data_IF_325232554585
#
_entry.id   IF_325232554585
#
_cell.length_a   1.000
_cell.length_b   1.000
_cell.length_c   1.000
_cell.angle_alpha   90.00
_cell.angle_beta   90.00
_cell.angle_gamma   90.00
#
_symmetry.space_group_name_H-M   'P 1'
#
loop_
_entity.id
_entity.type
_entity.pdbx_description
1 polymer ?
#
# COMPACT_ATOMS: atom_id res chain seq x y z
N UNK A 1 35.71 25.20 89.57
CA UNK A 1 34.54 24.28 90.43
C UNK A 1 33.17 24.18 89.38
N UNK A 2 32.84 23.25 88.61
CA UNK A 2 31.31 23.11 88.77
C UNK A 2 31.22 24.10 87.25
N UNK A 3 30.71 23.98 85.84
CA UNK A 3 30.06 23.32 85.10
C UNK A 3 28.62 24.72 84.80
N UNK A 4 28.14 25.10 83.51
CA UNK A 4 28.33 24.57 82.07
C UNK A 4 27.22 25.20 81.36
N UNK A 5 26.95 25.42 80.03
CA UNK A 5 25.66 25.60 79.26
C UNK A 5 25.16 26.50 78.84
N UNK A 6 25.32 27.01 77.39
CA UNK A 6 24.74 27.81 76.25
C UNK A 6 23.34 27.58 75.69
N UNK A 7 23.03 28.64 75.11
CA UNK A 7 21.84 28.85 73.97
C UNK A 7 20.26 28.86 73.89
N UNK A 8 20.07 30.13 73.86
CA UNK A 8 19.93 30.80 72.36
C UNK A 8 18.25 30.17 71.79
N UNK A 9 17.47 31.24 71.41
CA UNK A 9 16.86 31.16 70.09
C UNK A 9 15.41 30.41 70.25
N UNK A 10 14.30 31.41 70.32
CA UNK A 10 13.21 31.56 69.57
C UNK A 10 13.15 31.38 68.34
N UNK A 11 12.10 30.37 67.83
CA UNK A 11 11.15 30.84 66.95
C UNK A 11 10.31 29.48 66.25
N UNK A 12 8.88 29.66 66.58
CA UNK A 12 7.77 29.52 65.43
C UNK A 12 7.66 28.14 64.58
N UNK A 13 7.01 27.11 65.37
CA UNK A 13 6.34 25.84 64.07
C UNK A 13 5.01 25.81 64.67
N UNK A 14 3.98 26.60 63.93
CA UNK A 14 2.68 26.11 64.52
C UNK A 14 2.42 24.44 63.91
N UNK A 15 1.99 23.39 64.26
CA UNK A 15 1.98 22.12 64.16
C UNK A 15 0.29 22.01 63.85
N UNK A 16 -0.06 22.11 62.47
CA UNK A 16 -1.26 21.86 62.05
C UNK A 16 -1.17 19.90 61.93
N UNK A 17 -1.94 19.13 62.58
CA UNK A 17 -2.40 17.85 62.46
C UNK A 17 -3.35 17.42 61.15
N UNK A 18 -2.09 17.40 59.59
CA UNK A 18 -3.16 16.53 58.72
C UNK A 18 -2.81 15.49 58.78
N UNK A 19 -4.13 14.52 59.14
CA UNK A 19 -4.20 13.02 58.82
C UNK A 19 -4.02 12.69 57.62
N UNK A 20 -2.83 12.21 57.15
CA UNK A 20 -2.68 11.69 55.80
C UNK A 20 -3.57 10.38 55.34
N UNK A 21 -4.71 10.78 55.11
CA UNK A 21 -5.88 9.68 54.73
C UNK A 21 -4.98 8.85 53.41
N UNK A 22 -4.59 7.86 53.58
CA UNK A 22 -4.16 7.15 52.10
C UNK A 22 -5.53 7.58 50.81
N UNK A 23 -4.86 8.57 49.92
CA UNK A 23 -6.00 8.77 48.68
C UNK A 23 -5.91 7.14 47.91
N UNK A 24 -6.89 6.95 48.31
CA UNK A 24 -7.51 5.39 47.28
C UNK A 24 -7.94 5.92 46.10
N UNK A 25 -6.60 5.87 45.17
CA UNK A 25 -6.26 5.60 43.66
C UNK A 25 -8.03 5.18 43.66
N UNK A 26 -8.37 6.52 42.92
CA UNK A 26 -10.07 5.72 41.89
C UNK A 26 -9.83 4.54 40.91
N UNK A 27 -10.45 3.35 40.75
CA UNK A 27 -10.14 2.58 40.38
C UNK A 27 -10.10 3.15 38.83
N UNK A 28 -8.88 3.32 38.36
CA UNK A 28 -8.28 3.55 36.76
C UNK A 28 -9.44 2.21 36.21
N UNK A 29 -10.67 2.43 36.20
CA UNK A 29 -11.93 1.87 35.22
C UNK A 29 -11.00 1.63 33.92
N UNK A 30 -10.52 0.51 34.05
CA UNK A 30 -10.46 -0.38 32.63
C UNK A 30 -11.37 -0.36 31.86
N UNK A 31 -11.45 0.60 31.07
CA UNK A 31 -12.50 0.71 29.98
C UNK A 31 -11.46 -0.25 29.24
N UNK A 32 -11.94 -1.03 28.53
CA UNK A 32 -11.90 -2.40 28.08
C UNK A 32 -11.25 -1.78 26.51
N UNK A 33 -9.81 -1.65 26.17
CA UNK A 33 -9.32 -0.84 25.35
C UNK A 33 -9.43 -1.38 24.20
N UNK A 34 -10.06 -0.95 22.63
CA UNK A 34 -10.45 -1.58 21.86
C UNK A 34 -9.13 -1.78 21.21
N UNK A 35 -9.28 -3.23 20.52
CA UNK A 35 -8.26 -4.20 19.82
C UNK A 35 -8.70 -3.36 18.48
N UNK A 36 -7.17 -3.63 17.63
CA UNK A 36 -7.67 -3.52 16.31
C UNK A 36 -6.61 -4.50 15.12
N UNK A 37 -7.79 -5.40 14.48
CA UNK A 37 -6.88 -6.23 13.34
C UNK A 37 -6.88 -6.18 12.05
N UNK A 38 -6.13 -5.29 11.06
CA UNK A 38 -6.07 -5.62 10.03
C UNK A 38 -5.71 -6.39 9.26
N UNK A 39 -6.66 -7.23 8.14
CA UNK A 39 -6.18 -8.52 7.73
C UNK A 39 -6.40 -7.61 6.41
N UNK A 40 -5.03 -7.73 5.34
CA UNK A 40 -4.58 -7.44 3.99
C UNK A 40 -4.97 -9.17 3.54
N UNK A 41 -5.52 -9.71 2.27
CA UNK A 41 -5.56 -10.57 1.65
C UNK A 41 -4.59 -9.87 0.19
N UNK A 42 -3.84 -10.20 -0.53
CA UNK A 42 -3.45 -9.65 -1.82
C UNK A 42 -4.01 -9.60 -2.97
N UNK A 43 -4.10 -8.73 -4.15
CA UNK A 43 -4.94 -9.02 -5.20
C UNK A 43 -6.23 -9.34 -4.78
N UNK A 44 -6.78 -8.95 -4.14
CA UNK A 44 -8.20 -9.67 -3.91
C UNK A 44 -9.50 -8.46 -4.34
N UNK A 45 -9.47 -8.98 -5.53
CA UNK A 45 -10.17 -7.94 -6.51
C UNK A 45 -11.99 -7.94 -6.32
N UNK A 46 -12.33 -6.58 -6.28
CA UNK A 46 -13.56 -6.28 -5.78
C UNK A 46 -14.74 -6.71 -6.14
N UNK A 47 -14.39 -7.66 -6.80
CA UNK A 47 -15.96 -8.91 -7.38
C UNK A 47 -15.59 -10.33 -7.24
N UNK A 48 -14.38 -10.61 -6.21
CA UNK A 48 -14.09 -11.65 -6.39
C UNK A 48 -15.11 -12.53 -4.79
N UNK A 49 -15.55 -11.82 -4.10
CA UNK A 49 -16.67 -12.16 -2.99
C UNK A 49 -17.90 -11.98 -2.96
N UNK A 50 -18.33 -11.20 -4.06
CA UNK A 50 -19.63 -10.25 -4.69
C UNK A 50 -19.72 -9.33 -5.11
N UNK A 51 -20.56 -8.95 -5.99
CA UNK A 51 -20.66 -7.86 -6.74
C UNK A 51 -20.87 -6.27 -5.52
N UNK A 52 -20.23 -6.18 -4.83
CA UNK A 52 -20.06 -4.92 -3.79
C UNK A 52 -19.72 -3.86 -3.73
N UNK A 53 -19.54 -2.49 -3.22
CA UNK A 53 -18.85 -1.55 -3.55
C UNK A 53 -17.19 -1.70 -3.44
N UNK A 54 -16.56 -1.30 -3.88
CA UNK A 54 -14.84 -1.23 -3.74
C UNK A 54 -14.28 0.06 -3.34
N UNK A 55 -13.00 -0.37 -2.91
CA UNK A 55 -12.08 0.22 -2.64
C UNK A 55 -11.21 0.77 -3.39
N UNK A 56 -10.85 2.55 -3.91
CA UNK A 56 -10.02 2.39 -4.79
C UNK A 56 -8.41 2.69 -4.29
N UNK A 57 -7.40 1.56 -4.62
CA UNK A 57 -5.60 1.76 -3.94
C UNK A 57 -5.35 2.83 -4.38
N UNK A 58 -4.22 3.23 -3.89
CA UNK A 58 -3.01 4.31 -4.57
C UNK A 58 -2.77 3.67 -6.12
N UNK A 59 -2.22 4.44 -6.95
CA UNK A 59 -1.38 4.71 -8.03
C UNK A 59 0.20 4.83 -7.87
N UNK A 60 0.95 3.37 -8.16
CA UNK A 60 0.72 2.42 -8.79
C UNK A 60 0.23 1.59 -7.88
N UNK A 61 -0.42 0.54 -8.31
CA UNK A 61 -1.80 -0.31 -8.06
C UNK A 61 -0.41 -1.61 -7.46
N UNK A 62 0.47 -1.68 -7.00
CA UNK A 62 1.40 -2.70 -6.14
C UNK A 62 1.26 -3.11 -4.82
N UNK A 63 1.84 -3.92 -4.35
CA UNK A 63 2.11 -4.97 -3.31
C UNK A 63 2.32 -3.31 -2.33
N UNK A 64 3.99 -4.11 -2.40
CA UNK A 64 4.59 -2.83 -1.03
C UNK A 64 4.30 -1.28 -1.24
N UNK A 65 3.99 -0.33 -2.42
CA UNK A 65 3.59 0.70 -1.88
C UNK A 65 2.37 1.07 -1.74
N UNK A 66 1.29 -0.24 -2.20
CA UNK A 66 -0.30 0.21 -1.67
C UNK A 66 -0.57 0.09 -0.14
N UNK A 67 -0.01 -1.18 0.39
CA UNK A 67 0.48 -1.15 1.65
C UNK A 67 0.75 -0.69 2.49
N UNK A 68 1.85 0.14 2.11
CA UNK A 68 2.70 1.69 3.01
C UNK A 68 1.46 2.51 2.92
N UNK A 69 0.83 2.50 1.91
CA UNK A 69 -0.19 4.03 2.10
C UNK A 69 -1.61 3.31 3.04
N UNK A 70 -1.51 2.26 2.87
CA UNK A 70 -2.42 1.69 4.13
C UNK A 70 -2.38 2.07 5.91
N UNK A 71 -1.05 2.31 5.77
CA UNK A 71 -0.32 2.41 7.39
C UNK A 71 0.53 3.29 7.72
N UNK A 72 0.09 4.47 6.50
CA UNK A 72 0.89 5.76 6.90
C UNK A 72 -0.60 7.01 6.01
N UNK A 73 -1.24 6.28 5.80
CA UNK A 73 -2.38 7.21 4.77
C UNK A 73 -1.49 7.98 4.24
N UNK A 74 -0.44 8.15 3.50
CA UNK A 74 -0.27 8.95 2.74
C UNK A 74 -0.08 8.17 0.91
N UNK A 75 -0.06 9.59 0.29
CA UNK A 75 0.11 8.98 -1.30
C UNK A 75 1.43 8.33 -1.62
N UNK A 76 1.75 7.61 -2.57
CA UNK A 76 3.08 7.01 -2.82
C UNK A 76 3.74 7.78 -2.71
N UNK A 77 4.07 9.22 -3.40
CA UNK A 77 4.83 10.37 -3.79
C UNK A 77 5.42 11.09 -2.38
N UNK A 78 4.26 11.01 -1.61
CA UNK A 78 4.33 11.05 -0.26
C UNK A 78 5.07 10.44 1.31
N UNK A 79 4.77 8.87 0.52
CA UNK A 79 5.99 7.99 1.68
C UNK A 79 6.84 7.49 0.83
N UNK A 80 7.50 7.15 -0.42
CA UNK A 80 8.51 7.35 -0.80
C UNK A 80 8.72 5.85 -1.04
N UNK A 81 7.98 4.77 -0.90
CA UNK A 81 8.19 3.16 -1.53
C UNK A 81 6.94 3.13 -2.94
N UNK A 82 8.51 3.49 -3.39
CA UNK A 82 7.59 3.74 -5.19
C UNK A 82 7.45 2.68 -6.11
N UNK A 83 7.93 1.45 -5.33
CA UNK A 83 7.71 -0.08 -6.00
C UNK A 83 8.22 -1.10 -5.41
N UNK A 84 7.99 -2.49 -5.56
CA UNK A 84 8.32 -3.55 -5.22
C UNK A 84 9.66 -3.93 -5.16
N UNK A 85 10.28 -2.90 -5.53
CA UNK A 85 11.99 -3.56 -5.79
C UNK A 85 12.42 -2.05 -5.07
N UNK A 86 13.08 -2.41 -4.33
CA UNK A 86 14.99 -1.28 -4.32
C UNK A 86 15.49 -1.16 -5.58
N UNK A 87 16.22 -0.19 -5.48
CA UNK A 87 17.33 0.20 -6.71
C UNK A 87 17.71 1.33 -6.63
N UNK A 88 18.58 1.72 -7.22
CA UNK A 88 19.94 2.49 -6.79
C UNK A 88 20.04 3.02 -8.35
N UNK A 89 19.57 4.44 -9.04
CA UNK A 89 19.57 4.86 -10.35
C UNK A 89 21.31 5.28 -10.45
N UNK A 90 21.98 5.44 -9.24
CA UNK A 90 23.50 5.38 -9.74
C UNK A 90 24.45 3.92 -9.97
N UNK A 91 24.06 3.09 -8.99
CA UNK A 91 24.87 1.76 -9.35
C UNK A 91 24.07 0.55 -10.05
N UNK A 92 22.70 1.04 -10.75
CA UNK A 92 22.11 -0.08 -11.48
C UNK A 92 21.78 -0.86 -11.02
N UNK A 93 22.20 -1.23 -9.59
CA UNK A 93 21.54 -1.99 -8.18
C UNK A 93 20.43 -2.54 -8.21
N UNK A 94 19.47 -3.53 -8.28
CA UNK A 94 18.23 -3.74 -8.06
C UNK A 94 17.94 -5.09 -6.91
N UNK A 95 17.53 -4.35 -6.06
CA UNK A 95 16.76 -6.03 -5.07
C UNK A 95 15.49 -6.89 -5.58
N UNK A 96 15.30 -7.99 -5.80
CA UNK A 96 13.29 -8.24 -5.17
C UNK A 96 12.95 -7.79 -4.23
N UNK A 97 11.45 -8.37 -4.68
CA UNK A 97 10.58 -7.88 -3.41
C UNK A 97 10.92 -8.28 -1.87
N UNK A 98 11.71 -9.64 -1.50
CA UNK A 98 12.05 -9.96 -0.32
C UNK A 98 12.85 -9.59 0.43
N UNK A 99 13.95 -9.30 -0.79
CA UNK A 99 15.38 -8.32 0.04
C UNK A 99 14.52 -6.76 -0.08
N UNK A 100 14.02 -6.20 -0.65
CA UNK A 100 13.08 -4.79 -0.35
C UNK A 100 12.90 -4.67 1.32
N UNK A 101 12.05 -6.10 1.27
CA UNK A 101 11.85 -5.67 2.56
C UNK A 101 12.25 -5.65 4.01
N UNK A 102 13.47 -6.17 3.62
CA UNK A 102 15.04 -5.61 5.07
C UNK A 102 15.81 -4.70 4.49
N UNK A 103 15.37 -3.54 3.56
CA UNK A 103 15.99 -2.16 3.53
C UNK A 103 15.27 -1.25 3.94
N UNK A 104 15.83 -0.88 5.36
CA UNK A 104 15.33 0.22 5.88
C UNK A 104 15.67 1.32 5.02
N UNK A 105 16.16 1.88 4.36
CA UNK A 105 16.50 2.84 4.02
C UNK A 105 15.64 2.91 2.41
N UNK A 106 14.63 2.16 2.47
CA UNK A 106 13.76 1.96 1.48
C UNK A 106 12.20 2.38 1.88
N UNK A 107 12.30 2.02 3.51
CA UNK A 107 10.59 2.04 3.93
C UNK A 107 10.70 3.34 5.00
N UNK A 108 12.05 3.67 5.32
CA UNK A 108 11.92 4.89 6.41
C UNK A 108 12.28 6.40 5.39
N UNK A 109 11.02 6.82 4.95
CA UNK A 109 11.17 7.89 4.24
C UNK A 109 10.98 9.22 5.02
N UNK A 110 10.37 9.08 6.27
CA UNK A 110 9.68 10.38 6.63
C UNK A 110 8.46 10.00 7.35
N UNK A 111 8.05 8.74 6.85
CA UNK A 111 6.50 8.41 6.99
C UNK A 111 6.43 7.25 7.98
N UNK A 112 5.29 7.11 9.05
CA UNK A 112 5.56 6.21 10.23
C UNK A 112 4.35 5.50 9.93
N UNK A 113 4.77 4.42 9.77
CA UNK A 113 3.63 3.18 9.56
C UNK A 113 2.54 3.14 10.92
N UNK A 114 1.25 2.81 10.91
CA UNK A 114 0.74 2.74 12.40
C UNK A 114 1.22 2.13 13.56
N UNK A 115 1.89 1.60 13.30
CA UNK A 115 2.28 0.58 14.64
C UNK A 115 3.53 0.92 15.14
N UNK A 116 4.13 1.98 14.53
CA UNK A 116 5.01 2.90 15.28
C UNK A 116 4.95 4.16 15.73
N UNK A 117 3.43 4.85 14.86
CA UNK A 117 2.16 5.56 15.55
C UNK A 117 1.73 5.22 16.67
N UNK A 118 1.16 4.02 17.12
CA UNK A 118 0.54 3.50 18.13
C UNK A 118 1.34 3.23 19.12
N UNK A 119 2.72 2.58 18.91
CA UNK A 119 3.71 2.19 19.92
C UNK A 119 4.13 3.57 20.50
N UNK A 120 4.46 5.09 19.80
CA UNK A 120 5.07 6.07 20.74
C UNK A 120 3.42 6.68 21.70
N UNK A 121 2.66 6.01 21.34
CA UNK A 121 1.01 6.36 22.34
C UNK A 121 1.00 5.70 23.05
N UNK A 122 1.75 4.38 23.58
CA UNK A 122 1.78 3.62 24.93
C UNK A 122 0.75 2.45 24.54
N UNK A 123 0.99 2.03 23.06
CA UNK A 123 -0.20 0.88 22.23
C UNK A 123 0.81 -0.66 22.30
N UNK A 124 0.29 -1.69 22.53
CA UNK A 124 1.65 -2.42 21.75
C UNK A 124 1.56 -3.00 20.13
N UNK A 125 2.13 -3.06 19.00
CA UNK A 125 1.63 -3.62 17.71
C UNK A 125 2.14 -5.05 17.70
N UNK A 126 1.84 -5.56 16.77
CA UNK A 126 2.68 -6.18 15.78
C UNK A 126 2.41 -6.49 14.51
N UNK A 127 2.94 -7.15 13.77
CA UNK A 127 3.55 -7.19 12.25
C UNK A 127 3.34 -8.94 12.05
N UNK A 128 2.88 -9.25 11.19
CA UNK A 128 2.77 -10.37 10.85
C UNK A 128 2.82 -10.57 9.06
N UNK A 129 3.16 -10.93 8.45
CA UNK A 129 3.80 -11.01 7.00
C UNK A 129 3.75 -9.51 6.50
N UNK A 130 3.15 -8.03 7.07
CA UNK A 130 2.80 -7.52 6.28
C UNK A 130 3.74 -6.73 5.44
N UNK A 131 3.69 -6.14 4.44
CA UNK A 131 5.09 -5.59 4.06
C UNK A 131 5.66 -4.13 4.88
N UNK A 132 7.14 -4.30 4.77
CA UNK A 132 7.16 -2.84 6.21
C UNK A 132 7.76 -3.25 6.93
N UNK A 133 6.74 -4.51 7.79
CA UNK A 133 7.00 -4.93 9.08
C UNK A 133 8.19 -5.51 9.50
N UNK A 134 8.99 -5.32 8.94
CA UNK A 134 10.40 -5.38 9.21
C UNK A 134 11.42 -5.26 9.12
N UNK A 135 11.19 -3.59 8.36
CA UNK A 135 11.89 -2.66 8.29
C UNK A 135 12.25 -1.63 9.46
N UNK A 136 13.61 -0.89 9.77
CA UNK A 136 13.30 -0.11 11.24
C UNK A 136 13.11 1.27 10.37
N UNK A 137 12.29 2.16 11.46
CA UNK A 137 11.61 3.30 11.42
C UNK A 137 12.43 4.42 12.36
N UNK A 138 13.14 4.98 12.36
CA UNK A 138 14.01 6.40 13.29
C UNK A 138 13.97 5.49 13.98
N UNK A 139 15.52 4.16 13.77
CA UNK A 139 15.21 3.37 14.71
C UNK A 139 14.74 2.53 15.76
N UNK A 140 12.92 2.63 15.42
CA UNK A 140 12.65 1.47 15.77
C UNK A 140 11.97 0.66 15.00
N UNK A 141 11.47 -0.46 15.76
CA UNK A 141 11.11 -1.34 14.86
C UNK A 141 9.49 -2.21 15.33
N UNK A 142 8.87 -2.96 14.89
CA UNK A 142 7.74 -3.11 15.18
C UNK A 142 7.94 -3.87 16.82
N UNK A 143 6.56 -3.74 17.77
CA UNK A 143 7.02 -4.50 18.62
C UNK A 143 7.42 -6.29 18.92
N UNK A 144 6.48 -6.90 17.67
CA UNK A 144 6.53 -8.22 17.42
C UNK A 144 6.59 -8.14 16.14
N UNK A 145 7.26 -9.06 15.42
CA UNK A 145 7.25 -9.32 14.04
C UNK A 145 7.21 -10.66 13.46
N UNK A 146 6.56 -10.87 12.48
CA UNK A 146 6.66 -12.63 12.20
C UNK A 146 6.91 -11.83 10.51
N UNK A 147 8.11 -12.63 10.34
CA UNK A 147 8.47 -12.51 8.64
C UNK A 147 8.76 -13.11 7.71
N UNK A 148 7.99 -13.22 6.52
CA UNK A 148 8.31 -14.39 5.49
C UNK A 148 9.45 -14.59 4.88
N UNK A 149 9.75 -16.01 4.90
CA UNK A 149 10.76 -16.86 4.34
C UNK A 149 10.77 -16.41 2.57
N UNK A 150 12.29 -16.63 2.42
CA UNK A 150 12.13 -16.86 0.92
C UNK A 150 11.91 -17.72 -0.04
N UNK A 151 11.33 -18.62 0.71
CA UNK A 151 10.76 -19.89 -0.06
C UNK A 151 8.81 -20.28 0.53
N UNK A 152 8.38 -18.81 1.01
CA UNK A 152 6.71 -19.20 1.70
C UNK A 152 6.05 -19.05 0.71
N UNK A 153 4.93 -20.35 1.18
CA UNK A 153 4.20 -20.99 0.13
C UNK A 153 2.82 -20.13 0.23
N UNK A 154 2.39 -18.74 -0.80
CA UNK A 154 0.87 -18.70 -0.71
C UNK A 154 -0.05 -19.45 -0.16
N UNK A 155 -0.45 -20.55 -0.75
CA UNK A 155 -1.38 -21.47 -0.82
C UNK A 155 -1.65 -21.99 -0.31
N UNK A 156 -0.60 -21.96 1.43
CA UNK A 156 -0.66 -23.15 2.48
C UNK A 156 -1.63 -22.92 3.35
N UNK A 157 -2.95 -23.39 3.57
CA UNK A 157 -4.01 -22.93 4.46
C UNK A 157 -3.51 -23.79 5.80
N UNK A 158 -2.76 -24.41 5.84
CA UNK A 158 -2.48 -25.09 7.48
C UNK A 158 -1.66 -23.91 8.39
N UNK A 159 -0.67 -22.79 7.46
CA UNK A 159 0.26 -21.94 7.63
C UNK A 159 -0.80 -20.76 8.39
N UNK A 160 -1.71 -20.66 7.28
CA UNK A 160 -2.74 -19.52 7.55
C UNK A 160 -3.74 -19.31 8.81
N UNK A 161 -4.19 -20.87 9.13
CA UNK A 161 -4.86 -21.17 10.14
C UNK A 161 -3.35 -20.77 11.77
N UNK A 162 -2.13 -21.36 11.37
CA UNK A 162 -1.78 -20.75 12.19
C UNK A 162 -1.34 -19.17 12.75
N UNK A 163 -1.09 -18.48 11.65
CA UNK A 163 -0.90 -17.41 11.55
C UNK A 163 -2.03 -16.77 12.04
N UNK A 164 -3.58 -17.14 12.12
CA UNK A 164 -4.75 -16.48 12.84
C UNK A 164 -4.20 -17.48 14.06
N UNK A 165 -4.50 -18.10 14.33
CA UNK A 165 -4.07 -18.69 16.34
C UNK A 165 -2.85 -17.60 16.54
N UNK A 166 -1.94 -17.56 15.86
CA UNK A 166 -0.68 -16.37 16.56
C UNK A 166 -0.89 -15.32 16.84
N UNK A 167 -2.08 -15.07 15.95
CA UNK A 167 -2.56 -13.61 16.08
C UNK A 167 -3.30 -13.39 17.22
N UNK A 168 -4.16 -14.17 17.53
CA UNK A 168 -5.31 -14.27 18.32
C UNK A 168 -4.39 -14.33 19.94
N UNK A 169 -3.52 -15.79 20.02
CA UNK A 169 -2.66 -15.97 20.81
C UNK A 169 -2.32 -14.80 21.35
N UNK A 170 -1.35 -13.34 20.31
CA UNK A 170 -0.79 -12.19 20.80
C UNK A 170 -2.08 -11.32 21.24
N UNK A 171 -3.08 -11.17 20.51
CA UNK A 171 -4.11 -10.37 21.54
C UNK A 171 -4.49 -10.58 22.59
N UNK A 172 -4.32 -12.20 23.27
CA UNK A 172 -4.87 -12.57 24.44
C UNK A 172 -4.51 -12.55 25.44
N UNK A 173 -2.80 -13.08 25.53
CA UNK A 173 -1.55 -13.41 25.89
C UNK A 173 -0.62 -12.31 26.10
N UNK A 174 -0.32 -11.64 25.07
CA UNK A 174 0.78 -10.57 25.03
C UNK A 174 -0.16 -9.20 24.95
N UNK A 175 -0.99 -8.98 25.56
CA UNK A 175 -2.23 -7.76 25.40
C UNK A 175 -1.83 -6.63 24.34
N UNK A 176 -1.63 -7.39 23.29
CA UNK A 176 -1.63 -5.90 21.98
C UNK A 176 -3.01 -5.47 21.79
N UNK A 177 -2.67 -4.17 21.18
CA UNK A 177 -3.63 -3.37 20.94
C UNK A 177 -3.99 -3.16 19.34
N UNK A 178 -3.02 -3.31 18.49
CA UNK A 178 -2.78 -2.98 16.83
C UNK A 178 -2.07 -4.62 16.84
N UNK A 179 -2.67 -5.24 15.14
CA UNK A 179 -2.03 -6.47 14.88
C UNK A 179 -2.44 -6.07 13.01
N UNK A 180 -1.25 -6.40 12.41
CA UNK A 180 -1.25 -6.25 11.17
C UNK A 180 -1.26 -7.92 10.17
N UNK A 181 -1.12 -8.57 9.47
CA UNK A 181 -2.25 -9.43 9.07
C UNK A 181 -2.01 -9.62 7.60
N UNK A 182 -1.10 -10.46 6.76
CA UNK A 182 -1.16 -10.36 5.78
C UNK A 182 -0.99 -11.76 5.14
N UNK A 183 -1.57 -11.94 3.88
CA UNK A 183 -2.11 -13.54 2.91
C UNK A 183 -1.32 -13.08 1.71
N UNK A 184 -0.71 -13.60 1.29
CA UNK A 184 -0.45 -13.40 -0.16
C UNK A 184 -0.93 -14.13 -1.26
N UNK A 185 -2.30 -14.69 -1.05
CA UNK A 185 -3.46 -14.53 -1.88
C UNK A 185 -4.96 -13.88 -1.81
N UNK A 186 -5.47 -14.13 -2.42
CA UNK A 186 -5.52 -14.47 -4.19
C UNK A 186 -4.51 -14.28 -5.61
N UNK A 187 -3.49 -13.63 -4.78
CA UNK A 187 -2.82 -12.57 -5.56
C UNK A 187 -1.41 -13.54 -6.83
N UNK A 188 -1.09 -14.74 -5.91
CA UNK A 188 -0.31 -15.37 -6.78
C UNK A 188 -0.73 -16.16 -7.59
N UNK A 189 -2.27 -16.67 -7.01
CA UNK A 189 -2.67 -17.60 -8.60
C UNK A 189 -3.26 -16.84 -9.22
N UNK A 190 -3.84 -15.32 -9.06
CA UNK A 190 -4.28 -14.43 -9.80
C UNK A 190 -3.38 -14.13 -10.82
N UNK A 191 -1.77 -14.31 -10.55
CA UNK A 191 -0.22 -14.33 -11.60
C UNK A 191 -0.57 -15.39 -12.75
N UNK A 192 -0.55 -16.93 -11.94
CA UNK A 192 0.03 -17.92 -12.32
C UNK A 192 -1.29 -18.34 -13.37
N UNK A 193 -2.31 -18.15 -13.20
CA UNK A 193 -3.49 -18.66 -13.96
C UNK A 193 -4.30 -17.57 -14.63
N UNK A 194 -4.54 -16.66 -14.00
CA UNK A 194 -5.29 -15.05 -14.19
C UNK A 194 -6.57 -15.36 -13.65
N UNK A 195 -7.05 -13.92 -13.23
CA UNK A 195 -7.99 -13.72 -12.29
C UNK A 195 -9.19 -14.02 -12.94
N UNK A 196 -9.73 -14.55 -14.17
CA UNK A 196 -11.07 -15.33 -14.14
C UNK A 196 -10.77 -17.11 -14.37
N UNK A 197 -9.79 -17.39 -13.91
CA UNK A 197 -10.11 -18.85 -14.01
C UNK A 197 -10.12 -19.82 -12.97
N UNK A 198 -10.73 -20.96 -12.87
CA UNK A 198 -10.83 -21.83 -11.76
C UNK A 198 -10.24 -21.77 -10.51
N UNK A 199 -9.35 -21.86 -10.91
CA UNK A 199 -8.25 -22.01 -9.72
C UNK A 199 -8.37 -20.64 -8.96
N UNK A 200 -8.52 -19.65 -9.53
CA UNK A 200 -8.36 -18.35 -8.97
C UNK A 200 -9.75 -18.31 -7.71
N UNK A 201 -10.86 -18.62 -8.64
CA UNK A 201 -12.11 -19.48 -7.95
C UNK A 201 -12.31 -20.05 -6.92
N UNK A 202 -11.15 -21.23 -6.62
CA UNK A 202 -10.97 -21.91 -5.88
C UNK A 202 -10.46 -21.44 -4.81
N UNK A 203 -9.41 -20.68 -5.44
CA UNK A 203 -8.51 -20.07 -3.98
C UNK A 203 -9.79 -18.87 -3.33
N UNK A 204 -10.35 -18.45 -3.53
CA UNK A 204 -10.99 -17.23 -3.05
C UNK A 204 -12.25 -18.38 -1.65
N UNK A 205 -12.46 -19.76 -1.93
CA UNK A 205 -13.05 -20.56 -1.43
C UNK A 205 -12.02 -20.61 -0.44
N UNK A 206 -11.17 -21.00 -0.37
CA UNK A 206 -10.32 -21.22 0.64
C UNK A 206 -9.47 -19.98 1.57
N UNK A 207 -9.47 -18.73 0.91
CA UNK A 207 -10.01 -17.29 1.81
C UNK A 207 -11.15 -17.05 2.33
N UNK A 208 -12.39 -17.17 2.12
CA UNK A 208 -13.90 -17.24 2.91
C UNK A 208 -13.11 -18.20 3.85
N UNK A 209 -12.88 -19.47 3.65
CA UNK A 209 -12.69 -20.63 5.03
C UNK A 209 -12.06 -20.06 5.83
N UNK A 210 -11.48 -19.29 5.46
CA UNK A 210 -9.69 -18.78 6.58
C UNK A 210 -10.71 -17.71 6.96
N UNK A 211 -11.60 -16.90 6.25
CA UNK A 211 -11.96 -15.60 7.09
C UNK A 211 -12.96 -16.34 8.21
N UNK A 212 -13.74 -17.64 7.81
CA UNK A 212 -14.71 -17.68 9.06
C UNK A 212 -14.21 -18.25 10.07
N UNK A 213 -12.75 -19.15 9.45
CA UNK A 213 -11.64 -19.49 10.80
C UNK A 213 -11.43 -18.47 11.84
N UNK A 214 -10.80 -17.36 10.94
CA UNK A 214 -10.66 -16.35 11.97
C UNK A 214 -12.04 -15.59 12.66
N UNK A 215 -13.05 -15.65 12.03
CA UNK A 215 -13.88 -15.06 13.23
C UNK A 215 -14.69 -15.96 14.22
N UNK A 216 -14.34 -17.37 13.62
CA UNK A 216 -14.67 -18.64 14.66
C UNK A 216 -13.74 -18.43 16.02
N UNK A 217 -12.96 -17.99 15.54
CA UNK A 217 -11.09 -17.97 17.06
C UNK A 217 -11.35 -17.06 17.62
N UNK A 218 -11.64 -15.62 17.10
CA UNK A 218 -12.46 -14.63 17.92
C UNK A 218 -12.68 -15.14 18.76
N UNK A 219 -14.48 -15.07 18.39
CA UNK A 219 -15.34 -15.81 19.63
C UNK A 219 -14.75 -16.45 20.36
N UNK A 220 -14.42 -17.34 20.32
CA UNK A 220 -13.43 -18.43 20.88
C UNK A 220 -13.12 -17.55 22.15
N UNK A 221 -12.20 -16.90 21.85
CA UNK A 221 -11.41 -16.73 22.90
C UNK A 221 -12.08 -14.68 23.25
N UNK A 222 -13.47 -14.74 22.92
CA UNK A 222 -14.28 -14.24 23.90
C UNK A 222 -14.15 -12.81 23.28
N UNK A 223 -13.28 -12.12 22.49
CA UNK A 223 -13.09 -11.09 21.74
C UNK A 223 -14.02 -10.55 20.97
N UNK A 224 -15.19 -10.57 20.81
CA UNK A 224 -16.52 -10.27 19.97
C UNK A 224 -16.74 -8.91 20.13
N UNK A 225 -16.82 -8.62 21.54
CA UNK A 225 -16.79 -7.05 22.14
C UNK A 225 -15.87 -6.15 22.17
N UNK A 226 -14.64 -6.19 21.92
CA UNK A 226 -13.53 -5.94 22.13
C UNK A 226 -12.89 -5.19 20.81
N UNK A 227 -13.11 -6.79 19.95
CA UNK A 227 -12.00 -6.59 18.80
C UNK A 227 -12.35 -5.55 17.65
N UNK A 228 -12.05 -5.11 17.25
CA UNK A 228 -12.46 -4.70 15.66
C UNK A 228 -11.38 -5.18 14.46
N UNK A 229 -12.41 -6.01 12.76
CA UNK A 229 -11.90 -6.26 12.42
C UNK A 229 -12.08 -5.37 10.79
N UNK A 230 -10.64 -5.14 10.66
CA UNK A 230 -10.90 -4.68 9.17
C UNK A 230 -10.38 -5.52 8.13
N UNK A 231 -10.86 -6.39 7.45
CA UNK A 231 -10.35 -6.76 5.72
C UNK A 231 -10.41 -6.09 4.57
N UNK A 232 -9.17 -6.02 3.97
CA UNK A 232 -9.13 -5.04 2.75
C UNK A 232 -7.92 -5.94 2.02
N UNK A 233 -7.72 -5.34 0.81
CA UNK A 233 -6.78 -4.99 -0.32
C UNK A 233 -6.22 -4.18 -0.69
N UNK A 234 -4.70 -4.75 -1.15
CA UNK A 234 -4.02 -3.42 -1.69
C UNK A 234 -4.26 -3.09 -3.31
N UNK A 235 -4.31 -4.56 -4.28
CA UNK A 235 -4.84 -3.97 -5.80
C UNK A 235 -5.39 -5.43 -6.27
N UNK A 236 -6.13 -4.70 -7.13
CA UNK A 236 -6.66 -6.00 -7.39
C UNK A 236 -6.02 -6.63 -8.88
N UNK A 237 -6.55 -7.40 -10.01
CA UNK A 237 -5.69 -7.81 -11.17
C UNK A 237 -6.58 -8.00 -11.94
N UNK A 238 -5.41 -7.85 -13.11
CA UNK A 238 -6.31 -8.20 -14.81
C UNK A 238 -5.62 -9.06 -15.45
N UNK A 239 -6.57 -9.50 -16.59
CA UNK A 239 -5.86 -10.77 -17.08
C UNK A 239 -4.71 -10.28 -18.21
N UNK A 240 -3.66 -10.45 -18.54
CA UNK A 240 -2.60 -10.48 -19.19
C UNK A 240 -3.17 -10.60 -20.77
N UNK A 241 -2.88 -9.05 -21.46
CA UNK A 241 -3.08 -9.51 -23.25
C UNK A 241 -1.65 -9.90 -23.81
N UNK A 242 -2.26 -10.77 -24.56
CA UNK A 242 -0.66 -11.62 -25.61
C UNK A 242 -0.71 -11.04 -26.77
N UNK A 243 -1.43 -10.00 -26.76
CA UNK A 243 -1.69 -9.68 -28.78
C UNK A 243 -1.31 -8.59 -28.54
N UNK A 244 -0.04 -7.69 -30.05
CA UNK A 244 -0.05 -6.48 -30.00
C UNK A 244 0.95 -6.55 -28.66
N UNK A 245 1.78 -6.87 -28.30
CA UNK A 245 2.43 -6.85 -26.70
C UNK A 245 3.37 -5.56 -27.08
N UNK A 246 3.55 -4.69 -25.92
CA UNK A 246 4.31 -3.24 -25.80
C UNK A 246 6.34 -4.20 -25.53
N UNK A 247 6.53 -4.11 -26.96
CA UNK A 247 8.44 -4.08 -26.70
C UNK A 247 9.11 -3.24 -26.98
N UNK A 248 9.57 -2.55 -25.85
CA UNK A 248 10.58 -1.19 -26.06
C UNK A 248 11.77 -1.50 -27.17
N UNK A 249 12.55 -2.94 -27.14
CA UNK A 249 13.59 -3.43 -27.68
C UNK A 249 13.19 -3.48 -29.25
N UNK A 250 12.13 -3.00 -29.68
CA UNK A 250 11.68 -2.90 -30.93
C UNK A 250 11.32 -1.70 -31.81
N UNK A 251 11.27 -0.67 -30.87
CA UNK A 251 10.42 0.62 -30.55
C UNK A 251 11.93 1.32 -31.85
N UNK A 252 11.33 1.53 -33.18
CA UNK A 252 12.23 2.65 -34.24
C UNK A 252 12.95 3.18 -33.78
N UNK A 253 14.07 3.98 -33.12
CA UNK A 253 14.86 4.80 -33.02
C UNK A 253 15.08 4.72 -31.98
N UNK A 254 14.56 4.09 -30.82
CA UNK A 254 15.49 3.67 -29.52
C UNK A 254 15.98 2.89 -29.25
N UNK A 255 17.42 2.81 -28.17
CA UNK A 255 18.20 2.48 -27.70
C UNK A 255 18.24 2.06 -26.42
N UNK A 256 18.52 0.86 -25.76
CA UNK A 256 18.72 1.13 -24.57
C UNK A 256 20.23 1.34 -23.84
N UNK A 257 20.80 1.47 -25.21
CA UNK A 257 22.30 2.03 -25.25
C UNK A 257 22.33 3.79 -24.63
N UNK A 258 21.31 3.84 -24.87
CA UNK A 258 20.71 5.48 -24.54
C UNK A 258 20.34 5.56 -23.19
N UNK A 259 20.49 4.58 -22.44
CA UNK A 259 19.85 4.09 -21.17
C UNK A 259 20.83 4.13 -19.86
N UNK A 260 20.81 4.71 -18.68
CA UNK A 260 21.46 4.93 -17.84
C UNK A 260 20.92 3.99 -16.86
N UNK A 261 19.78 3.97 -16.43
CA UNK A 261 18.84 3.39 -15.64
C UNK A 261 17.43 2.52 -16.06
N UNK A 262 17.06 1.49 -15.84
CA UNK A 262 15.56 1.41 -16.17
C UNK A 262 15.33 0.31 -15.07
N UNK A 263 14.00 0.51 -14.92
CA UNK A 263 13.34 -0.37 -14.25
C UNK A 263 11.80 -0.83 -15.36
N UNK A 264 11.96 -1.40 -16.00
CA UNK A 264 10.81 -2.30 -17.03
C UNK A 264 10.82 -3.86 -16.55
N UNK A 265 9.78 -4.34 -17.56
CA UNK A 265 9.78 -5.97 -17.03
C UNK A 265 9.03 -6.20 -15.90
N UNK A 266 8.94 -5.43 -14.83
CA UNK A 266 7.78 -5.68 -14.04
C UNK A 266 6.24 -5.78 -13.81
N UNK A 267 5.89 -5.69 -15.20
CA UNK A 267 4.53 -5.44 -15.22
C UNK A 267 3.29 -4.64 -16.14
N UNK A 268 2.74 -3.10 -15.79
CA UNK A 268 2.54 -2.40 -16.63
C UNK A 268 3.13 -0.92 -16.70
N UNK A 269 4.28 -0.85 -15.45
CA UNK A 269 4.83 0.11 -15.31
C UNK A 269 6.27 -0.12 -16.04
N UNK A 270 6.59 1.36 -16.33
CA UNK A 270 8.25 1.58 -16.42
C UNK A 270 9.04 2.78 -15.69
N UNK A 271 10.08 2.48 -15.39
CA UNK A 271 10.96 3.81 -15.32
C UNK A 271 12.45 3.87 -15.88
N UNK A 272 12.52 5.04 -16.26
CA UNK A 272 13.73 5.09 -17.24
C UNK A 272 14.47 6.14 -16.49
N UNK A 273 15.70 5.93 -16.57
CA UNK A 273 16.61 7.57 -16.64
C UNK A 273 17.38 7.50 -18.25
N UNK A 274 17.06 8.13 -19.03
CA UNK A 274 18.61 7.95 -19.88
C UNK A 274 19.71 8.55 -19.72
N UNK A 275 20.31 8.59 -20.20
CA UNK A 275 21.84 9.10 -20.31
C UNK A 275 22.12 11.13 -20.00
N UNK A 276 23.07 11.63 -19.81
CA UNK A 276 23.14 12.72 -20.27
C UNK A 276 22.97 13.36 -22.05
N UNK A 277 21.93 14.28 -21.83
CA UNK A 277 21.95 14.61 -22.93
C UNK A 277 20.62 13.96 -23.74
N UNK A 278 20.37 12.57 -23.64
CA UNK A 278 19.45 11.87 -24.55
C UNK A 278 17.93 11.86 -24.30
N UNK A 279 17.69 12.39 -23.04
CA UNK A 279 16.01 13.00 -22.17
C UNK A 279 15.18 12.59 -23.66
N UNK A 280 15.36 14.39 -24.44
CA UNK A 280 14.17 14.06 -25.54
C UNK A 280 14.71 13.08 -26.50
N UNK A 281 15.43 12.56 -27.04
CA UNK A 281 15.68 11.58 -27.97
C UNK A 281 15.05 10.44 -27.54
N UNK A 282 15.33 10.09 -26.11
CA UNK A 282 14.65 8.75 -25.70
C UNK A 282 12.50 9.05 -25.67
N UNK A 283 12.41 9.99 -25.51
CA UNK A 283 11.17 10.34 -24.94
C UNK A 283 9.93 10.37 -26.51
N UNK A 284 11.32 10.80 -27.77
CA UNK A 284 10.57 11.34 -28.30
C UNK A 284 10.33 9.97 -29.55
N UNK A 285 11.01 8.92 -29.17
CA UNK A 285 11.04 7.83 -29.53
C UNK A 285 9.86 6.82 -29.20
N UNK A 286 9.66 7.23 -27.49
CA UNK A 286 8.94 5.96 -27.17
C UNK A 286 7.84 6.50 -27.28
N UNK A 287 7.22 8.09 -26.74
CA UNK A 287 6.06 8.53 -26.84
C UNK A 287 4.51 7.84 -27.67
N UNK A 288 4.46 7.87 -29.29
CA UNK A 288 3.68 6.78 -29.48
C UNK A 288 4.14 5.69 -30.52
N UNK A 289 4.93 5.01 -29.30
CA UNK A 289 5.56 3.84 -30.01
C UNK A 289 4.45 2.84 -30.03
N UNK A 290 3.44 2.94 -29.01
CA UNK A 290 2.55 2.06 -29.18
C UNK A 290 1.15 2.47 -28.43
N UNK A 291 0.04 2.18 -28.99
CA UNK A 291 -1.31 3.08 -28.78
C UNK A 291 -1.87 2.46 -27.26
N UNK A 292 -1.02 1.80 -27.07
CA UNK A 292 -1.37 1.47 -25.61
C UNK A 292 -0.18 1.89 -24.12
N UNK A 293 0.77 2.19 -24.50
CA UNK A 293 1.73 2.66 -24.13
C UNK A 293 1.75 4.13 -24.16
N UNK A 294 2.32 4.94 -22.37
CA UNK A 294 1.65 6.12 -22.06
C UNK A 294 3.07 6.41 -21.88
N UNK A 295 3.79 7.66 -22.06
CA UNK A 295 5.44 7.80 -22.00
C UNK A 295 5.06 9.23 -21.62
N UNK A 296 5.85 9.67 -20.18
CA UNK A 296 5.68 10.97 -19.81
C UNK A 296 6.85 11.59 -18.76
N UNK A 297 7.72 12.98 -18.98
CA UNK A 297 8.25 13.33 -18.95
C UNK A 297 8.05 13.48 -17.34
N UNK A 298 8.55 13.18 -16.25
CA UNK A 298 8.22 13.09 -14.67
C UNK A 298 7.15 14.38 -14.39
N UNK A 299 7.69 15.52 -14.89
CA UNK A 299 7.07 16.97 -14.48
C UNK A 299 5.69 17.15 -14.93
N UNK A 300 5.38 16.21 -16.14
CA UNK A 300 4.04 16.40 -16.91
C UNK A 300 3.49 15.09 -17.17
N UNK A 301 4.01 14.43 -15.74
CA UNK A 301 3.12 13.03 -15.47
C UNK A 301 1.96 13.53 -14.42
N UNK A 302 0.36 12.94 -15.14
CA UNK A 302 -0.77 12.96 -14.58
C UNK A 302 -1.14 13.20 -12.78
N UNK A 303 -1.15 14.31 -12.34
CA UNK A 303 -1.03 14.88 -10.69
C UNK A 303 -2.26 14.11 -10.13
N UNK A 304 -3.67 13.48 -11.29
CA UNK A 304 -4.45 13.08 -10.02
C UNK A 304 -3.74 11.39 -9.65
N UNK A 305 -2.07 10.45 -10.05
CA UNK A 305 -2.08 9.92 -9.72
C UNK A 305 -1.15 9.74 -8.36
N UNK A 306 -0.85 11.29 -8.07
CA UNK A 306 -0.03 11.07 -6.74
C UNK A 306 1.30 10.53 -6.70
N UNK A 307 2.11 10.50 -7.74
CA UNK A 307 2.75 9.31 -7.80
C UNK A 307 4.46 9.72 -7.92
N UNK A 308 4.52 11.23 -9.35
CA UNK A 308 5.87 11.31 -10.07
C UNK A 308 6.69 12.15 -9.02
N UNK A 309 5.93 12.77 -8.18
CA UNK A 309 6.52 13.89 -6.97
C UNK A 309 7.06 13.31 -5.93
N UNK A 310 8.20 12.48 -6.31
CA UNK A 310 9.18 12.00 -5.30
C UNK A 310 10.77 11.84 -6.17
N UNK A 311 11.74 12.15 -5.17
CA UNK A 311 13.42 11.84 -6.22
C UNK A 311 13.93 10.64 -6.42
N UNK A 312 12.66 9.67 -6.00
CA UNK A 312 12.97 7.84 -6.67
C UNK A 312 12.64 7.81 -7.86
N UNK A 313 11.65 8.56 -8.55
CA UNK A 313 11.18 8.65 -9.88
C UNK A 313 12.01 9.12 -10.63
N UNK A 314 12.15 8.54 -11.73
CA UNK A 314 12.96 8.70 -12.88
C UNK A 314 12.56 9.95 -13.65
N UNK A 315 13.35 10.47 -14.55
CA UNK A 315 13.18 11.78 -15.65
C UNK A 315 11.85 10.90 -16.92
N UNK A 316 11.96 9.85 -16.76
CA UNK A 316 10.51 9.45 -17.64
C UNK A 316 10.08 8.34 -17.04
N UNK A 317 8.65 8.52 -17.22
CA UNK A 317 7.72 7.11 -16.33
C UNK A 317 6.41 6.89 -17.57
N UNK A 318 6.74 5.47 -17.43
CA UNK A 318 6.13 5.00 -17.88
C UNK A 318 4.75 3.80 -18.24
N UNK A 319 3.66 3.86 -18.32
CA UNK A 319 2.63 3.21 -17.96
C UNK A 319 2.05 2.90 -19.05
N UNK A 320 1.23 1.70 -19.14
CA UNK A 320 0.14 1.38 -20.12
C UNK A 320 -1.41 0.83 -19.66
N UNK A 321 -2.10 0.81 -21.05
CA UNK A 321 -3.20 0.27 -20.57
C UNK A 321 -4.14 -1.02 -20.02
N UNK A 322 -4.61 -0.95 -19.12
CA UNK A 322 -5.31 -2.56 -18.71
C UNK A 322 -4.81 -3.14 -19.44
N UNK A 323 -4.19 -4.54 -19.16
CA UNK A 323 -4.12 -5.84 -19.62
C UNK A 323 -2.81 -5.79 -20.48
N UNK A 324 -2.09 -4.68 -20.68
CA UNK A 324 -0.95 -4.64 -21.58
C UNK A 324 0.28 -4.65 -20.68
N UNK A 325 1.11 -5.60 -20.77
CA UNK A 325 2.56 -5.39 -20.17
C UNK A 325 3.41 -4.63 -20.97
N UNK A 326 4.72 -4.14 -20.44
CA UNK A 326 5.81 -4.07 -20.75
C UNK A 326 7.30 -4.32 -20.63
N UNK A 327 7.63 -5.32 -21.96
CA UNK A 327 8.38 -5.84 -22.08
C UNK A 327 9.72 -4.95 -22.50
N UNK A 328 11.08 -5.17 -21.69
CA UNK A 328 12.11 -4.24 -21.87
C UNK A 328 12.96 -4.65 -22.61
N UNK A 329 14.36 -5.37 -22.49
CA UNK A 329 15.47 -5.93 -23.49
C UNK A 329 15.02 -7.21 -23.90
N UNK A 330 14.24 -8.35 -23.34
CA UNK A 330 14.23 -9.38 -23.40
C UNK A 330 12.67 -9.34 -22.74
N UNK A 331 11.85 -10.61 -23.35
CA UNK A 331 10.26 -11.11 -22.98
C UNK A 331 10.70 -12.26 -22.00
N UNK A 332 10.48 -11.50 -20.79
CA UNK A 332 11.10 -12.32 -19.26
C UNK A 332 9.34 -12.90 -18.36
N UNK A 333 8.64 -11.58 -18.53
CA UNK A 333 7.06 -11.87 -17.76
C UNK A 333 6.13 -12.41 -18.74
N UNK A 334 5.68 -13.68 -18.22
CA UNK A 334 5.10 -14.85 -18.26
C UNK A 334 3.75 -15.16 -17.63
N UNK A 335 3.29 -14.09 -16.63
CA UNK A 335 2.30 -14.25 -15.92
C UNK A 335 0.87 -14.16 -16.30
N UNK A 336 -0.20 -14.71 -16.69
CA UNK A 336 -1.90 -14.91 -16.84
C UNK A 336 -2.28 -13.54 -16.20
N UNK A 337 -2.25 -13.04 -15.49
CA UNK A 337 -2.90 -11.97 -14.43
C UNK A 337 -1.59 -11.10 -13.91
N UNK A 338 -1.78 -9.68 -14.29
CA UNK A 338 -0.60 -8.39 -14.21
C UNK A 338 -1.98 -7.66 -13.10
N UNK A 339 -0.72 -6.90 -12.43
CA UNK A 339 -1.63 -5.37 -11.36
C UNK A 339 -0.54 -4.53 -11.89
N UNK A 340 -0.83 -3.30 -10.94
CA UNK A 340 0.22 -1.96 -10.95
C UNK A 340 -0.55 -0.99 -12.19
N UNK A 341 -1.65 -1.32 -13.22
CA UNK A 341 -2.17 -0.36 -13.58
C UNK A 341 -3.05 0.78 -12.99
N UNK A 342 -3.22 1.48 -14.29
CA UNK A 342 -4.01 2.81 -13.50
C UNK A 342 -5.50 2.68 -12.19
N UNK A 343 -5.19 2.99 -11.34
CA UNK A 343 -6.13 2.99 -9.92
C UNK A 343 -7.65 3.41 -10.36
N UNK A 344 -7.94 3.72 -11.38
CA UNK A 344 -8.99 4.36 -12.08
C UNK A 344 -9.92 3.23 -12.70
N UNK A 345 -8.75 2.20 -13.24
CA UNK A 345 -9.61 0.27 -13.90
C UNK A 345 -10.31 -0.21 -12.73
N UNK A 346 -11.50 -0.35 -13.00
CA UNK A 346 -12.45 -1.34 -12.34
C UNK A 346 -11.77 -2.50 -11.82
N UNK A 347 -11.01 -3.12 -12.47
CA UNK A 347 -10.15 -4.29 -12.30
C UNK A 347 -8.51 -4.51 -11.18
N UNK A 348 -8.82 -2.75 -11.08
CA UNK A 348 -7.38 -2.61 -9.68
C UNK A 348 -7.93 -2.48 -8.54
N UNK A 349 -9.64 -1.72 -8.58
CA UNK A 349 -10.46 -1.94 -7.79
C UNK A 349 -10.40 -3.25 -6.58
N UNK A 350 -10.36 -3.06 -4.99
CA UNK A 350 -10.27 -3.91 -4.03
C UNK A 350 -11.58 -3.85 -3.28
N UNK A 351 -11.20 -5.20 -2.33
CA UNK A 351 -12.21 -4.74 -1.05
C UNK A 351 -12.18 -4.33 -0.30
N UNK A 352 -13.45 -3.75 0.82
CA UNK A 352 -12.84 -3.18 2.14
C UNK A 352 -14.44 -3.76 2.95
N UNK A 353 -14.01 -4.53 4.21
CA UNK A 353 -14.51 -4.92 5.47
C UNK A 353 -14.47 -4.69 6.22
N UNK A 354 -15.65 -4.46 7.58
CA UNK A 354 -15.36 -4.01 8.56
C UNK A 354 -16.25 -4.45 9.36
N UNK A 355 -16.04 -5.45 10.83
CA UNK A 355 -16.61 -5.76 11.73
C UNK A 355 -16.27 -5.78 13.25
N UNK A 356 -17.06 -5.21 14.44
CA UNK A 356 -16.51 -5.11 15.46
C UNK A 356 -17.57 -4.36 16.42
N UNK A 357 -17.05 -4.00 17.93
CA UNK A 357 -17.54 -3.07 18.25
C UNK A 357 -18.12 -1.59 17.99
N UNK A 358 -17.10 -1.07 17.34
CA UNK A 358 -17.01 0.27 16.64
C UNK A 358 -18.02 0.37 15.28
N UNK A 359 -18.02 -0.34 14.82
CA UNK A 359 -18.54 -0.37 13.12
C UNK A 359 -20.08 -0.49 13.51
N UNK A 360 -21.02 0.19 12.57
CA UNK A 360 -22.23 -0.07 12.30
C UNK A 360 -22.59 -2.21 11.81
N UNK A 361 -23.69 -1.76 12.30
CA UNK A 361 -23.99 -3.12 11.63
C UNK A 361 -24.87 -3.38 10.13
N UNK A 362 -24.59 -4.03 8.94
CA UNK A 362 -25.55 -3.90 8.19
C UNK A 362 -25.21 -2.78 7.08
N UNK A 363 -24.27 -2.24 7.05
CA UNK A 363 -23.72 -0.83 6.41
C UNK A 363 -23.28 -1.39 5.05
N UNK A 364 -23.88 -0.75 4.16
CA UNK A 364 -22.88 -0.79 2.80
C UNK A 364 -22.27 0.51 2.70
N UNK A 365 -21.32 0.79 2.06
CA UNK A 365 -20.13 1.59 2.26
C UNK A 365 -20.92 2.73 0.69
N UNK A 366 -20.57 3.35 0.03
CA UNK A 366 -19.98 4.07 -0.54
C UNK A 366 -17.85 3.67 -1.01
N UNK A 367 -18.09 3.76 -2.05
CA UNK A 367 -16.80 3.66 -2.66
C UNK A 367 -15.65 4.72 -2.07
N UNK A 368 -14.47 4.62 -1.87
CA UNK A 368 -13.52 5.17 -1.40
C UNK A 368 -12.13 5.09 -1.77
N UNK A 369 -11.28 5.90 -1.22
CA UNK A 369 -9.81 5.87 -1.43
C UNK A 369 -9.25 5.08 -0.33
N UNK A 370 -8.13 4.14 -0.41
CA UNK A 370 -7.53 3.15 0.46
C UNK A 370 -6.93 4.77 1.65
N UNK A 371 -6.16 5.69 1.28
CA UNK A 371 -5.45 6.51 1.61
C UNK A 371 -6.23 7.20 3.36
N UNK A 372 -7.48 6.92 3.22
CA UNK A 372 -8.62 7.04 4.23
C UNK A 372 -8.32 6.29 5.18
N UNK A 373 -7.83 4.98 4.86
CA UNK A 373 -8.22 4.10 5.87
C UNK A 373 -7.08 4.22 7.42
N UNK A 374 -5.83 4.76 6.87
CA UNK A 374 -5.30 4.97 8.27
C UNK A 374 -5.69 6.00 9.48
N UNK A 375 -6.52 6.71 8.63
CA UNK A 375 -7.09 7.61 9.77
C UNK A 375 -8.47 7.12 11.02
N UNK A 376 -9.06 6.44 9.98
CA UNK A 376 -10.08 5.04 10.83
C UNK A 376 -9.45 3.87 11.36
N UNK A 377 -8.00 3.85 11.42
CA UNK A 377 -7.43 2.76 12.33
C UNK A 377 -6.82 3.42 13.41
N UNK A 378 -6.16 5.00 12.87
CA UNK A 378 -5.75 5.43 14.29
C UNK A 378 -7.02 5.99 15.16
N UNK A 379 -8.53 6.54 14.55
CA UNK A 379 -9.49 6.52 15.32
C UNK A 379 -9.65 4.96 16.29
N UNK A 380 -9.68 4.24 15.33
CA UNK A 380 -10.27 2.99 16.29
C UNK A 380 -9.46 2.31 17.13
N UNK A 381 -7.83 3.00 17.47
CA UNK A 381 -7.22 3.07 18.47
C UNK A 381 -7.06 4.00 19.42
N UNK A 382 -8.08 5.18 19.23
CA UNK A 382 -8.02 6.53 19.71
C UNK A 382 -6.61 6.87 20.00
N UNK A 383 -5.80 7.03 19.14
CA UNK A 383 -4.42 7.84 18.97
C UNK A 383 -4.24 9.07 17.91
N UNK A 384 -3.90 9.38 18.48
CA UNK A 384 -3.52 11.07 16.96
C UNK A 384 -2.73 10.42 16.08
N UNK A 385 -3.16 10.92 14.96
CA UNK A 385 -2.27 10.05 13.37
C UNK A 385 -1.27 11.20 13.38
N UNK A 386 -0.26 10.47 12.91
CA UNK A 386 0.91 11.43 12.15
C UNK A 386 0.20 11.93 11.18
N UNK A 387 0.96 13.05 10.79
CA UNK A 387 0.56 13.76 9.11
C UNK A 387 0.51 12.67 8.01
N UNK A 388 -0.72 12.98 7.15
CA UNK A 388 -1.50 11.96 6.05
C UNK A 388 -1.98 12.68 5.48
N UNK A 389 -1.94 12.16 4.15
CA UNK A 389 -3.34 12.65 2.77
C UNK A 389 -4.18 12.24 3.28
N UNK A 390 -5.17 11.03 3.76
CA UNK A 390 -6.32 10.80 3.65
C UNK A 390 -7.36 11.66 4.74
N UNK A 391 -8.62 11.44 4.36
CA UNK A 391 -9.81 11.87 5.80
C UNK A 391 -10.42 10.88 6.68
N UNK A 392 -10.51 11.70 8.28
CA UNK A 392 -11.41 10.59 9.13
C UNK A 392 -12.91 10.92 8.70
N UNK A 393 -13.38 11.80 7.82
CA UNK A 393 -14.41 12.23 7.49
C UNK A 393 -15.33 11.08 6.78
N UNK A 394 -14.54 11.04 5.42
CA UNK A 394 -14.78 10.03 4.41
C UNK A 394 -15.55 8.55 5.12
N UNK A 395 -15.07 8.02 6.13
CA UNK A 395 -14.96 6.71 6.74
C UNK A 395 -15.60 6.87 8.26
N UNK A 396 -15.94 8.23 8.92
CA UNK A 396 -16.70 8.59 10.21
C UNK A 396 -17.70 8.28 10.47
N UNK A 397 -18.50 7.81 9.20
CA UNK A 397 -20.26 7.83 9.53
C UNK A 397 -20.37 6.18 9.48
N UNK A 398 -19.27 5.36 8.99
CA UNK A 398 -19.38 3.75 9.41
C UNK A 398 -19.20 3.00 10.77
N UNK A 399 -18.70 4.65 11.85
CA UNK A 399 -18.74 4.30 13.43
C UNK A 399 -20.36 4.36 13.89
N UNK A 400 -20.05 3.87 15.37
CA UNK A 400 -21.34 4.21 15.91
C UNK A 400 -21.04 5.36 17.03
N UNK A 401 -21.96 6.21 17.20
CA UNK A 401 -21.76 7.81 17.87
C UNK A 401 -21.36 7.68 18.65
N UNK A 402 -21.38 6.40 19.83
CA UNK A 402 -20.79 6.44 21.50
C UNK A 402 -19.81 5.41 21.77
N UNK A 403 -18.99 5.74 20.32
CA UNK A 403 -17.91 5.04 20.28
C UNK A 403 -16.78 6.07 21.22
N UNK A 404 -17.06 5.81 22.99
CA UNK A 404 -16.69 6.69 23.90
C UNK A 404 -15.42 7.41 23.31
N UNK A 405 -15.69 8.80 22.22
CA UNK A 405 -14.51 9.63 22.30
C UNK A 405 -14.80 10.78 22.72
N UNK A 406 -13.87 11.83 23.75
CA UNK A 406 -14.12 13.16 23.95
C UNK A 406 -13.25 13.89 22.89
N UNK A 407 -13.93 14.70 21.84
CA UNK A 407 -13.60 15.39 21.05
C UNK A 407 -12.48 16.06 21.31
N UNK A 408 -11.17 15.98 21.09
CA UNK A 408 -9.80 16.75 21.15
C UNK A 408 -10.03 17.92 19.98
N UNK A 409 -10.49 19.64 20.59
CA UNK A 409 -10.50 20.33 19.46
C UNK A 409 -8.95 20.35 19.43
N UNK A 410 -8.50 20.38 17.89
CA UNK A 410 -7.05 20.64 17.61
C UNK A 410 -6.57 22.37 17.73
N UNK A 411 -5.98 23.46 18.68
CA UNK A 411 -5.69 24.86 18.32
C UNK A 411 -4.83 24.80 17.02
N UNK A 412 -5.87 25.25 16.39
CA UNK A 412 -4.90 25.93 14.91
C UNK A 412 -4.03 27.08 15.36
N UNK A 413 -2.73 26.82 14.95
CA UNK A 413 -1.62 27.42 15.21
C UNK A 413 -1.78 27.99 14.15
N UNK A 414 -2.36 30.01 14.33
CA UNK A 414 -2.13 30.67 13.22
C UNK A 414 -0.42 31.04 13.14
N UNK A 415 0.07 30.85 11.71
CA UNK A 415 1.24 31.62 11.42
C UNK A 415 0.90 33.03 10.86
N UNK A 416 0.87 33.89 10.97
CA UNK A 416 1.00 35.36 10.50
C UNK A 416 2.90 35.20 10.42
N UNK A 417 3.60 34.78 9.48
CA UNK A 417 4.30 34.54 8.65
C UNK A 417 4.38 36.01 7.54
N UNK A 418 5.05 37.30 7.78
CA UNK A 418 5.28 38.30 7.33
C UNK A 418 6.23 37.26 6.07
N UNK A 419 6.00 37.41 5.05
CA UNK A 419 7.35 37.06 4.07
C UNK A 419 7.17 38.61 2.76
N UNK A 420 7.83 39.92 2.99
CA UNK A 420 8.03 40.68 2.19
C UNK A 420 9.22 40.11 1.45
N UNK A 421 8.99 40.34 -0.08
CA UNK A 421 10.31 40.95 -0.82
C UNK A 421 9.90 40.05 -2.53
N UNK A 422 9.87 40.31 -3.37
CA UNK A 422 8.93 41.51 -4.73
C UNK A 422 9.16 40.61 -5.81
N UNK A 423 7.96 40.91 -6.13
CA UNK A 423 7.50 40.24 -7.99
C UNK A 423 8.06 41.78 -9.04
N UNK A 424 9.30 40.70 -9.82
CA UNK A 424 9.62 41.47 -10.55
C UNK A 424 8.85 40.72 -12.18
N UNK A 425 8.05 41.73 -12.87
CA UNK A 425 7.59 41.67 -13.97
C UNK A 425 8.45 40.77 -15.11
N UNK A 426 7.69 39.53 -15.95
CA UNK A 426 7.34 39.60 -17.05
C UNK A 426 5.86 39.26 -17.52
N UNK A 427 5.94 40.31 -18.85
CA UNK A 427 4.61 40.36 -19.50
C UNK A 427 5.05 39.67 -21.08
N UNK A 428 3.99 38.96 -21.19
CA UNK A 428 3.70 38.86 -22.86
C UNK A 428 2.48 38.11 -23.37
N UNK A 429 2.44 39.05 -24.54
CA UNK A 429 0.88 39.00 -25.06
C UNK A 429 0.70 37.90 -25.70
N UNK A 430 -0.71 37.76 -25.63
CA UNK A 430 -1.83 36.98 -26.57
C UNK A 430 -1.53 37.15 -28.24
N UNK A 431 -2.53 35.93 -29.02
CA UNK A 431 -3.34 36.21 -29.12
C UNK A 431 -3.50 34.54 -30.32
N UNK A 432 -4.61 34.18 -29.66
CA UNK A 432 -6.13 34.12 -30.77
C UNK A 432 -5.85 33.36 -32.26
N UNK A 433 -7.16 32.26 -32.37
CA UNK A 433 -7.88 32.01 -33.56
C UNK A 433 -7.30 30.89 -34.74
N UNK A 434 -8.45 30.19 -34.88
CA UNK A 434 -9.18 29.53 -35.56
C UNK A 434 -9.79 28.56 -35.42
N UNK A 435 -11.27 28.11 -36.18
CA UNK A 435 -12.32 27.15 -36.66
C UNK A 435 -12.31 27.03 -37.84
N UNK A 436 -12.17 25.50 -37.78
CA UNK A 436 -12.99 25.22 -39.42
C UNK A 436 -13.07 23.29 -39.45
N UNK A 437 -14.05 23.22 -39.57
CA UNK A 437 -15.05 21.53 -39.91
C UNK A 437 -14.06 21.03 -41.19
N UNK A 438 -14.73 20.29 -40.90
CA UNK A 438 -15.67 19.03 -42.26
C UNK A 438 -14.74 17.67 -42.85
N UNK A 439 -15.27 16.75 -42.26
CA UNK A 439 -15.91 15.48 -43.24
C UNK A 439 -15.85 14.35 -43.37
N UNK A 440 -16.60 13.68 -43.35
CA UNK A 440 -17.05 12.23 -43.60
C UNK A 440 -16.71 11.72 -44.80
N UNK A 441 -16.97 10.54 -44.45
CA UNK A 441 -17.03 9.09 -46.65
C UNK A 441 -16.00 8.34 -46.34
N UNK A 442 -15.51 7.47 -46.77
CA UNK A 442 -17.02 6.23 -47.30
C UNK A 442 -15.77 5.06 -46.54
N UNK A 443 -16.60 3.91 -46.19
CA UNK A 443 -17.01 2.70 -47.10
C UNK A 443 -16.39 2.25 -47.69
N UNK A 444 -15.84 0.49 -47.36
CA UNK A 444 -15.71 -0.46 -48.34
C UNK A 444 -15.70 -1.94 -47.48
N UNK A 445 -16.63 -2.66 -47.78
CA UNK A 445 -16.29 -4.35 -47.53
C UNK A 445 -15.40 -4.66 -48.16
N UNK A 446 -14.76 -5.85 -47.76
CA UNK A 446 -14.50 -7.02 -48.23
C UNK A 446 -13.81 -8.21 -47.71
N UNK A 447 -14.99 -9.39 -47.68
CA UNK A 447 -14.85 -10.64 -47.73
C UNK A 447 -14.25 -11.83 -46.72
N UNK A 448 -14.99 -12.54 -46.57
CA UNK A 448 -15.28 -14.03 -45.94
C UNK A 448 -13.89 -14.75 -46.32
N UNK A 449 -13.33 -15.59 -45.19
CA UNK A 449 -13.25 -16.99 -45.44
C UNK A 449 -12.03 -17.38 -44.33
N UNK A 450 -12.86 -18.48 -43.44
CA UNK A 450 -13.24 -20.00 -43.10
C UNK A 450 -12.39 -21.10 -43.00
N UNK A 451 -11.99 -21.94 -42.15
CA UNK A 451 -11.17 -23.18 -42.07
C UNK A 451 -9.61 -23.31 -42.06
N UNK A 452 -9.12 -24.19 -41.00
CA UNK A 452 -10.12 -25.29 -40.50
C UNK A 452 -8.48 -25.37 -39.56
N UNK A 453 -9.12 -26.72 -38.30
CA UNK A 453 -8.33 -27.28 -37.45
C UNK A 453 -7.27 -28.19 -38.30
N UNK A 454 -6.13 -28.32 -37.53
CA UNK A 454 -5.45 -29.93 -36.52
C UNK A 454 -4.84 -29.62 -35.59
N UNK A 455 -5.51 -30.71 -34.77
CA UNK A 455 -4.66 -31.57 -34.05
C UNK A 455 -3.12 -31.31 -33.77
N UNK A 456 -2.48 -31.78 -33.33
CA UNK A 456 -0.90 -33.00 -33.06
C UNK A 456 0.13 -32.74 -32.35
N UNK A 457 0.24 -33.75 -30.94
CA UNK A 457 1.31 -34.14 -30.24
C UNK A 457 2.42 -33.06 -29.76
N UNK A 458 2.52 -32.70 -28.33
CA UNK A 458 4.01 -33.63 -27.70
C UNK A 458 3.37 -33.23 -26.74
N UNK A 459 2.95 -34.31 -25.82
CA UNK A 459 3.54 -34.66 -23.94
C UNK A 459 4.86 -35.11 -24.54
N UNK A 460 5.64 -34.23 -23.45
CA UNK A 460 6.95 -34.76 -22.51
C UNK A 460 7.88 -33.77 -22.04
N UNK A 461 8.42 -33.37 -21.33
CA UNK A 461 9.38 -32.69 -20.66
C UNK A 461 8.60 -30.89 -19.90
N UNK A 462 7.08 -31.42 -19.03
CA UNK A 462 7.56 -30.46 -18.59
C UNK A 462 7.73 -30.81 -16.66
N UNK A 463 9.03 -30.53 -16.16
CA UNK A 463 9.74 -30.09 -14.61
C UNK A 463 10.81 -29.63 -15.48
N UNK A 464 11.34 -28.46 -14.36
CA UNK A 464 12.48 -27.88 -14.50
C UNK A 464 11.28 -26.41 -15.29
N UNK A 465 11.74 -25.24 -15.43
CA UNK A 465 11.79 -23.95 -14.94
C UNK A 465 10.07 -23.60 -14.59
N UNK A 466 10.71 -23.43 -13.02
CA UNK A 466 10.34 -22.40 -12.42
C UNK A 466 11.66 -22.33 -11.44
N UNK A 467 11.84 -21.02 -11.23
CA UNK A 467 13.46 -20.86 -10.53
C UNK A 467 14.71 -20.40 -11.88
N UNK A 468 15.02 -19.30 -12.63
CA UNK A 468 16.10 -18.93 -12.58
C UNK A 468 16.00 -17.13 -12.52
N UNK A 469 16.60 -16.61 -11.32
CA UNK A 469 17.33 -15.58 -12.07
C UNK A 469 17.70 -15.09 -12.63
N UNK A 470 18.03 -14.03 -13.16
CA UNK A 470 19.05 -13.46 -14.28
C UNK A 470 20.32 -13.05 -13.22
N UNK A 471 21.32 -13.52 -12.70
CA UNK A 471 22.53 -13.25 -12.17
C UNK A 471 23.03 -12.62 -13.77
N UNK A 472 23.16 -11.44 -14.07
CA UNK A 472 24.00 -10.79 -15.18
C UNK A 472 25.15 -10.34 -14.36
N UNK A 473 26.22 -10.49 -14.02
CA UNK A 473 27.74 -9.98 -13.89
C UNK A 473 28.46 -9.48 -14.98
N UNK A 474 27.78 -8.32 -15.59
CA UNK A 474 28.90 -7.37 -16.15
C UNK A 474 28.82 -5.88 -16.15
#
# INVERSE_FOLDING_TARGET
>A
VGKMFVFLAFLGTLLSLTVCAPLQGTPQETRSRNKLLLVSFDGFRWNYDQDARYLTPPYVTQTSPSHFTLLTGKYIENHGVIHNMWFNTSTGQKLPYYHTQRRSDWWDNGSLPIWITAQRQGLKAASLFFPGGNATYEGEEVNIKKVENLLHKYDNETEWRQNVDTVLKWFHEDDLDFVSLYFGEPDSTGHKYGPESQQRKDMIRQVDRTVGYLRQRIAEHGMNSVLNLVITSDHGMETVIRKNEIHLNKVANFSFQDIQFELVDYGPQGLLLPKPGKLEQVYEALKNAHPKLHVYKKEEFPKRFHYANHIRVTPLVLYSDPGYVIHGRVKVQFNKGEHGFDNEAMNMKTIFRAVGPAFKQGLEVEPFESVNIYALLCKLLNITPEPHDGSLEVTQHMLVKDSGFVSLTYPTRSSKVKRDLPISLFQHQQSQNWEGKGNAVNLCQFHKVALGETSGMSQIIQYFIVMMEPFIIL
#
